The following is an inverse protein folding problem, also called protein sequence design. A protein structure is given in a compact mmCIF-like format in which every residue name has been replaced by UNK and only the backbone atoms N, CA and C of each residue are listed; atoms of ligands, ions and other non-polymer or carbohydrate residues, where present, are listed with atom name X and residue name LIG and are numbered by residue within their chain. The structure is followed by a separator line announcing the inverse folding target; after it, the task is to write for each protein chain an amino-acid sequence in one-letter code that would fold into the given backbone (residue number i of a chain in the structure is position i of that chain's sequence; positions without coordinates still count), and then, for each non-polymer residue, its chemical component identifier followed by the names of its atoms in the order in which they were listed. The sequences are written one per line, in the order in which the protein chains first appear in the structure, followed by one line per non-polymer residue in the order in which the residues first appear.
data_IF_309285501890
#
_entry.id   IF_309285501890
#
_cell.length_a   1.000
_cell.length_b   1.000
_cell.length_c   1.000
_cell.angle_alpha   90.00
_cell.angle_beta   90.00
_cell.angle_gamma   90.00
#
_symmetry.space_group_name_H-M   'P 1'
#
loop_
_entity.id
_entity.type
_entity.pdbx_description
1 polymer ?
#
# COMPACT_ATOMS: atom_id res chain seq x y z
N UNK A 1 11.54 -11.78 -22.33
CA UNK A 1 10.90 -11.42 -21.44
C UNK A 1 11.61 -11.46 -20.36
N UNK A 2 11.70 -10.02 -19.68
CA UNK A 2 11.88 -9.76 -18.50
C UNK A 2 10.92 -9.90 -17.94
N UNK A 3 11.92 -11.11 -16.35
CA UNK A 3 10.92 -11.59 -15.48
C UNK A 3 10.46 -10.62 -14.50
N UNK A 4 9.70 -10.34 -14.02
CA UNK A 4 9.10 -9.16 -13.08
C UNK A 4 8.99 -10.34 -12.27
N UNK A 5 9.88 -10.20 -10.86
CA UNK A 5 9.94 -10.73 -9.50
C UNK A 5 8.19 -10.57 -9.15
N UNK A 6 7.46 -11.70 -9.04
CA UNK A 6 6.47 -11.88 -7.93
C UNK A 6 6.00 -11.30 -6.58
N UNK A 7 5.56 -10.33 -6.54
CA UNK A 7 5.40 -9.44 -4.83
C UNK A 7 4.27 -9.49 -4.54
N UNK A 8 4.30 -9.29 -3.25
CA UNK A 8 3.27 -8.84 -2.34
C UNK A 8 3.11 -7.69 -1.46
N UNK A 9 2.26 -7.11 -1.71
CA UNK A 9 2.12 -5.47 -0.94
C UNK A 9 0.95 -5.80 -0.77
N UNK A 10 0.58 -4.50 0.12
CA UNK A 10 0.10 -3.84 1.58
C UNK A 10 -0.69 -2.39 1.28
N UNK A 11 -1.58 -1.86 1.88
CA UNK A 11 -2.27 -0.73 1.54
C UNK A 11 -2.68 -0.03 2.88
N UNK A 12 -2.45 1.07 3.23
CA UNK A 12 -2.18 1.76 4.59
C UNK A 12 -3.55 2.83 4.20
N UNK A 13 -4.88 2.08 4.42
CA UNK A 13 -6.21 3.13 3.93
C UNK A 13 -6.66 4.28 5.16
N UNK A 14 -5.87 4.11 6.06
CA UNK A 14 -6.31 5.15 6.91
C UNK A 14 -4.85 5.87 7.91
N UNK A 15 -5.02 6.81 7.64
CA UNK A 15 -3.41 7.28 8.11
C UNK A 15 -3.31 7.25 9.66
N UNK A 16 -2.34 6.78 10.29
CA UNK A 16 -2.51 7.02 11.40
C UNK A 16 -1.08 7.92 12.14
N UNK A 17 -1.51 8.06 13.83
CA UNK A 17 0.20 8.73 13.76
C UNK A 17 1.43 8.60 13.73
N UNK A 18 2.27 9.40 13.60
CA UNK A 18 4.03 8.97 12.64
C UNK A 18 3.81 7.75 12.99
N UNK A 19 3.75 7.78 14.41
CA UNK A 19 4.86 6.57 15.52
C UNK A 19 4.17 5.00 14.89
N UNK A 20 2.69 5.09 14.85
CA UNK A 20 2.22 3.70 14.65
C UNK A 20 2.12 3.51 12.95
N UNK A 21 2.45 4.70 12.18
CA UNK A 21 2.71 4.22 10.48
C UNK A 21 4.33 3.51 10.46
N UNK A 22 5.18 4.32 11.16
CA UNK A 22 6.37 3.67 11.35
C UNK A 22 7.04 1.97 11.76
N UNK A 23 5.72 2.24 12.96
CA UNK A 23 5.18 0.50 13.40
C UNK A 23 5.00 -0.60 12.59
N UNK A 24 3.65 -0.09 11.86
CA UNK A 24 3.16 -0.77 10.45
C UNK A 24 3.89 -1.19 9.46
N UNK A 25 4.96 -0.19 8.92
CA UNK A 25 5.91 -0.03 7.93
C UNK A 25 6.86 -1.59 8.64
N UNK A 26 7.26 -1.04 9.41
CA UNK A 26 8.65 -2.25 9.89
C UNK A 26 7.80 -3.78 10.15
N UNK A 27 6.50 -3.49 10.28
CA UNK A 27 6.03 -5.42 10.73
C UNK A 27 5.13 -5.68 9.06
N UNK A 28 5.17 -4.99 8.11
CA UNK A 28 4.74 -5.19 6.77
C UNK A 28 6.03 -5.74 6.41
N UNK A 29 7.53 -5.12 6.46
CA UNK A 29 8.80 -5.57 6.09
C UNK A 29 9.07 -6.82 6.76
N UNK A 30 8.86 -7.28 8.05
CA UNK A 30 8.85 -8.25 8.93
C UNK A 30 8.07 -9.61 7.98
N UNK A 31 6.61 -9.60 7.93
CA UNK A 31 5.74 -10.04 7.27
C UNK A 31 6.16 -10.70 5.50
N UNK A 32 7.54 -10.64 5.23
CA UNK A 32 7.81 -10.40 3.47
C UNK A 32 6.88 -9.64 2.90
N UNK A 33 6.41 -8.66 2.57
CA UNK A 33 5.46 -7.94 1.74
C UNK A 33 6.68 -6.93 1.39
N UNK A 34 6.89 -6.79 0.06
CA UNK A 34 8.09 -5.95 -0.91
C UNK A 34 7.49 -4.79 -1.10
N UNK A 35 6.15 -4.55 -1.05
CA UNK A 35 5.56 -3.08 -1.26
C UNK A 35 4.58 -2.74 -0.67
N UNK A 36 4.55 -1.07 0.01
CA UNK A 36 3.90 -0.20 1.11
C UNK A 36 3.15 0.51 -0.04
N UNK A 37 2.04 0.22 -0.26
CA UNK A 37 1.21 1.49 -0.89
C UNK A 37 0.35 2.86 -0.03
N UNK A 38 0.04 3.93 -0.26
CA UNK A 38 -0.52 4.83 0.40
C UNK A 38 -1.54 5.34 -0.73
N UNK A 39 -2.73 5.47 -0.24
CA UNK A 39 -3.82 5.60 -1.05
C UNK A 39 -3.80 7.50 -0.90
N UNK A 40 -3.95 8.22 -2.08
CA UNK A 40 -3.74 9.32 -2.09
C UNK A 40 -5.04 10.11 -2.51
N UNK A 41 -6.34 9.14 -2.11
CA UNK A 41 -7.46 9.53 -2.09
C UNK A 41 -8.24 10.11 -0.35
N UNK A 42 -8.55 11.00 -0.28
CA UNK A 42 -8.97 10.99 1.66
C UNK A 42 -9.83 10.04 2.03
N UNK A 43 -9.86 8.58 1.93
CA UNK A 43 -10.72 7.65 2.86
C UNK A 43 -11.81 7.43 2.44
N UNK A 44 -11.93 7.94 0.82
CA UNK A 44 -13.06 6.81 0.05
C UNK A 44 -12.84 6.71 -1.34
N UNK A 45 -13.17 5.53 -1.61
CA UNK A 45 -12.53 5.47 -2.95
C UNK A 45 -13.13 5.66 -3.78
N UNK A 46 -12.23 6.05 -5.06
CA UNK A 46 -12.91 7.52 -6.34
C UNK A 46 -14.49 6.79 -6.96
N UNK A 47 -15.37 8.06 -6.81
CA UNK A 47 -16.71 7.78 -7.10
C UNK A 47 -16.82 7.02 -8.27
N UNK A 48 -15.81 7.53 -9.10
CA UNK A 48 -15.71 6.78 -10.46
C UNK A 48 -14.66 5.82 -10.86
N UNK A 49 -15.11 4.53 -11.60
CA UNK A 49 -14.03 3.39 -11.63
C UNK A 49 -12.40 4.06 -12.48
N UNK A 50 -11.43 3.58 -12.11
CA UNK A 50 -10.05 4.50 -13.02
C UNK A 50 -10.53 3.78 -14.27
N UNK A 51 -10.21 4.93 -15.44
CA UNK A 51 -9.95 4.59 -16.64
C UNK A 51 -8.65 3.68 -16.82
N UNK A 52 -9.34 2.64 -17.30
CA UNK A 52 -8.45 1.37 -17.59
C UNK A 52 -8.49 1.22 -19.26
N UNK A 53 -6.88 1.66 -20.04
CA UNK A 53 -6.26 2.05 -20.83
C UNK A 53 -6.34 0.44 -21.61
#
# INVERSE_FOLDING_TARGET
MSSRPFRFGVDLVEPPPAAEWRAKCRRAEALGYDVLAVPDHLGMPARWPPRTR
#
